data_IF_192606419681
#
_entry.id   IF_192606419681
#
_cell.length_a   1.000
_cell.length_b   1.000
_cell.length_c   1.000
_cell.angle_alpha   90.00
_cell.angle_beta   90.00
_cell.angle_gamma   90.00
#
_symmetry.space_group_name_H-M   'P 1'
#
loop_
_entity.id
_entity.type
_entity.pdbx_description
1 polymer ?
#
# COMPACT_ATOMS: atom_id res chain seq x y z
N UNK A 1 -2.69 0.04 1.33
CA UNK A 1 -2.60 -1.23 0.20
C UNK A 1 -3.42 -2.03 0.09
N UNK A 2 -4.97 -2.53 1.38
CA UNK A 2 -5.77 -3.55 1.17
C UNK A 2 -7.23 -2.52 1.59
N UNK A 3 -7.72 -2.08 0.73
CA UNK A 3 -9.47 -1.77 0.37
C UNK A 3 -10.64 -2.01 0.62
N UNK A 4 -10.39 -3.73 -0.16
CA UNK A 4 -11.76 -4.50 -0.54
C UNK A 4 -12.29 -4.81 0.70
N UNK A 5 -13.10 -3.71 0.86
CA UNK A 5 -13.93 -3.82 2.28
C UNK A 5 -14.94 -4.69 2.74
N UNK A 6 -15.32 -5.55 1.08
CA UNK A 6 -16.05 -6.64 1.81
C UNK A 6 -15.36 -8.39 2.28
N UNK A 7 -14.20 -8.24 2.50
CA UNK A 7 -13.03 -8.98 3.53
C UNK A 7 -12.73 -8.13 4.81
N UNK A 8 -13.13 -7.13 4.92
CA UNK A 8 -12.77 -6.46 6.46
C UNK A 8 -13.20 -7.06 7.68
N UNK A 9 -14.14 -7.80 7.37
CA UNK A 9 -15.01 -8.90 8.54
C UNK A 9 -13.44 -10.25 8.92
N UNK A 10 -13.07 -10.39 8.31
CA UNK A 10 -12.14 -11.75 8.30
C UNK A 10 -10.53 -10.68 9.06
N UNK A 11 -10.77 -9.64 8.04
CA UNK A 11 -8.88 -8.63 8.77
C UNK A 11 -9.10 -8.46 10.02
N UNK A 12 -10.75 -8.23 10.29
CA UNK A 12 -10.94 -7.42 11.73
C UNK A 12 -10.81 -8.88 13.10
N UNK A 13 -10.73 -9.99 12.78
CA UNK A 13 -10.27 -11.09 13.73
C UNK A 13 -8.72 -11.29 14.17
N UNK A 14 -7.81 -10.45 13.26
CA UNK A 14 -6.36 -10.65 12.99
C UNK A 14 -5.65 -9.47 13.55
N UNK A 15 -6.21 -8.42 13.69
CA UNK A 15 -6.11 -6.97 13.88
C UNK A 15 -6.61 -6.32 15.00
N UNK A 16 -5.79 -5.75 15.46
CA UNK A 16 -6.31 -4.12 16.64
C UNK A 16 -7.05 -3.33 15.50
N UNK A 17 -7.04 -2.94 14.48
CA UNK A 17 -7.76 -1.93 14.00
C UNK A 17 -7.16 -1.95 12.42
N UNK A 18 -6.92 -0.55 11.95
CA UNK A 18 -6.86 -0.66 10.74
C UNK A 18 -6.25 1.14 10.55
N UNK A 19 -5.70 1.02 9.11
CA UNK A 19 -5.01 2.92 9.45
C UNK A 19 -5.63 3.28 7.72
N UNK A 20 -5.07 4.33 7.87
CA UNK A 20 -6.02 5.45 6.65
C UNK A 20 -5.15 6.60 6.20
N UNK A 21 -4.82 6.41 5.18
CA UNK A 21 -4.14 7.79 4.50
C UNK A 21 -4.86 8.92 3.81
N UNK A 22 -6.20 8.89 3.83
CA UNK A 22 -7.17 10.11 3.27
C UNK A 22 -8.48 9.82 4.36
N UNK A 23 -9.33 11.10 4.33
CA UNK A 23 -10.81 11.21 5.04
C UNK A 23 -11.29 9.94 4.76
N UNK A 24 -11.73 9.88 3.15
CA UNK A 24 -12.21 8.69 2.53
C UNK A 24 -11.82 7.38 3.21
N UNK A 25 -10.86 7.04 2.71
CA UNK A 25 -9.90 6.11 3.82
C UNK A 25 -10.31 5.60 5.61
N UNK A 26 -10.37 6.82 5.80
CA UNK A 26 -10.74 6.95 7.25
C UNK A 26 -12.06 6.21 7.82
N UNK A 27 -12.55 6.82 7.03
CA UNK A 27 -14.11 6.76 6.69
C UNK A 27 -14.45 5.56 6.41
N UNK A 28 -14.01 4.65 5.68
CA UNK A 28 -13.98 2.92 5.01
C UNK A 28 -13.37 2.23 6.40
N UNK A 29 -12.83 2.58 7.02
CA UNK A 29 -12.38 1.94 8.04
C UNK A 29 -13.26 1.84 9.07
N UNK A 30 -14.02 2.96 9.90
CA UNK A 30 -15.14 3.80 10.58
C UNK A 30 -16.12 3.14 10.04
N UNK A 31 -16.72 2.77 8.88
CA UNK A 31 -18.16 2.14 8.69
C UNK A 31 -17.88 0.92 8.28
N UNK A 32 -17.10 0.16 8.03
CA UNK A 32 -16.79 -1.46 7.33
C UNK A 32 -15.72 -2.22 8.16
N UNK A 33 -15.42 -1.32 8.65
CA UNK A 33 -13.56 -2.36 10.04
C UNK A 33 -14.89 -2.16 11.13
N UNK A 34 -15.71 -0.90 11.79
CA UNK A 34 -16.35 -0.94 12.36
C UNK A 34 -15.49 -0.53 14.04
N UNK A 35 -14.42 0.35 13.68
CA UNK A 35 -13.76 0.52 14.39
C UNK A 35 -12.67 2.08 13.85
N UNK A 36 -12.84 3.15 14.78
CA UNK A 36 -12.31 4.78 14.21
C UNK A 36 -10.64 3.84 13.69
N UNK A 37 -10.06 4.68 12.75
CA UNK A 37 -9.15 4.48 12.20
C UNK A 37 -7.59 5.08 12.68
N UNK A 38 -6.36 4.93 12.94
CA UNK A 38 -5.57 5.28 12.66
C UNK A 38 -5.22 6.26 11.84
N UNK A 39 -5.10 7.24 11.40
CA UNK A 39 -4.75 8.60 10.08
C UNK A 39 -3.43 8.99 9.86
N UNK A 40 -3.12 8.56 9.38
CA UNK A 40 -1.68 9.46 8.81
C UNK A 40 -2.02 9.74 7.42
N UNK A 41 -1.85 11.31 7.01
CA UNK A 41 -1.76 11.90 5.83
C UNK A 41 -0.76 12.67 5.21
N UNK A 42 0.12 12.52 4.52
CA UNK A 42 1.12 13.65 3.71
C UNK A 42 0.58 15.53 4.32
N UNK A 43 -0.89 15.67 4.01
CA UNK A 43 -1.15 17.08 4.41
C UNK A 43 -2.88 16.50 4.50
N UNK A 44 -3.13 18.00 5.78
CA UNK A 44 -4.69 17.64 6.12
C UNK A 44 -5.15 18.89 5.83
N UNK A 45 -6.21 19.54 5.35
CA UNK A 45 -6.87 20.68 4.94
C UNK A 45 -8.23 20.61 5.99
N UNK A 46 -8.73 22.26 5.47
CA UNK A 46 -9.68 22.64 6.13
C UNK A 46 -10.90 21.53 5.97
N UNK A 47 -11.14 21.51 4.78
CA UNK A 47 -12.13 20.28 3.79
C UNK A 47 -11.90 19.13 4.76
N UNK A 48 -11.19 18.39 4.80
CA UNK A 48 -11.14 16.88 4.87
C UNK A 48 -11.21 16.62 6.60
N UNK A 49 -10.28 17.57 6.96
CA UNK A 49 -10.03 17.19 8.82
C UNK A 49 -11.23 16.65 9.79
N UNK A 50 -12.22 17.52 9.45
CA UNK A 50 -13.46 17.62 10.70
C UNK A 50 -14.03 15.86 10.36
N UNK A 51 -14.02 15.40 9.10
CA UNK A 51 -14.19 14.30 8.80
C UNK A 51 -13.01 12.96 9.22
N UNK A 52 -11.94 12.83 9.03
CA UNK A 52 -10.50 12.77 9.85
C UNK A 52 -11.16 12.25 11.35
N UNK A 53 -11.23 13.81 11.98
CA UNK A 53 -10.99 13.48 13.70
C UNK A 53 -12.36 12.52 13.68
N UNK A 54 -13.45 13.10 12.92
CA UNK A 54 -15.07 12.31 13.45
C UNK A 54 -14.62 10.74 13.23
N UNK A 55 -13.94 10.18 12.26
CA UNK A 55 -13.41 8.65 11.77
C UNK A 55 -12.20 8.09 12.79
N UNK A 56 -11.22 8.93 13.22
CA UNK A 56 -10.16 8.52 13.92
C UNK A 56 -9.87 8.49 14.90
N UNK A 57 -9.33 7.29 16.14
CA UNK A 57 -9.02 7.42 17.28
C UNK A 57 -7.24 8.26 17.63
N UNK A 58 -6.57 8.11 16.42
CA UNK A 58 -5.33 8.14 16.27
C UNK A 58 -5.31 9.33 15.36
N UNK A 59 -4.48 9.99 14.89
CA UNK A 59 -3.94 11.06 14.31
C UNK A 59 -2.41 11.39 14.40
N UNK A 60 -2.08 11.29 12.52
CA UNK A 60 -0.28 11.09 12.73
C UNK A 60 0.01 12.79 11.88
N UNK A 61 0.16 13.38 12.17
CA UNK A 61 0.64 15.18 11.67
C UNK A 61 2.26 14.57 10.88
N UNK A 62 2.16 14.80 9.42
CA UNK A 62 3.55 14.76 8.94
C UNK A 62 4.45 15.93 9.08
N UNK A 63 4.58 17.07 9.81
CA UNK A 63 5.26 18.14 10.44
C UNK A 63 4.40 18.88 11.55
N UNK A 64 5.20 19.28 12.18
CA UNK A 64 5.12 20.51 13.10
C UNK A 64 4.41 21.54 12.75
N UNK A 65 4.60 22.04 11.44
CA UNK A 65 2.92 22.82 11.32
C UNK A 65 2.02 22.85 10.74
N UNK A 66 1.81 21.41 10.62
CA UNK A 66 0.31 21.12 10.88
C UNK A 66 0.59 20.40 11.93
N UNK A 67 0.87 20.19 12.73
CA UNK A 67 0.27 19.85 14.16
C UNK A 67 -0.20 21.18 14.69
N UNK A 68 0.47 22.03 14.64
CA UNK A 68 0.67 23.72 14.92
C UNK A 68 -1.15 23.91 14.22
N UNK A 69 -1.27 23.63 13.04
CA UNK A 69 -2.56 24.34 12.50
C UNK A 69 -3.68 23.63 13.21
N UNK A 70 -3.59 21.94 13.12
CA UNK A 70 -4.93 21.71 13.35
C UNK A 70 -5.16 20.35 14.58
N UNK A 71 -3.61 20.44 15.59
CA UNK A 71 -3.23 19.78 16.77
C UNK A 71 -4.23 20.11 17.50
N UNK A 72 -4.74 21.53 18.14
CA UNK A 72 -6.04 22.09 18.94
C UNK A 72 -7.29 20.86 18.70
N UNK A 73 -7.69 20.98 17.24
CA UNK A 73 -8.64 20.45 16.92
C UNK A 73 -9.28 19.02 17.28
N UNK A 74 -7.96 18.21 16.74
CA UNK A 74 -7.72 16.78 17.27
C UNK A 74 -7.49 16.37 18.45
N UNK A 75 -7.24 17.11 19.54
CA UNK A 75 -6.71 17.43 20.85
C UNK A 75 -7.92 17.45 21.93
N UNK A 76 -8.79 18.60 21.41
CA UNK A 76 -10.38 18.30 21.84
C UNK A 76 -10.91 17.54 21.31
N UNK A 77 -10.86 16.84 19.97
CA UNK A 77 -11.55 15.60 19.90
C UNK A 77 -11.35 14.44 20.46
N UNK A 78 -10.76 14.74 21.29
CA UNK A 78 -10.22 13.52 21.94
C UNK A 78 -9.07 12.56 21.23
N UNK A 79 -8.38 12.95 20.28
CA UNK A 79 -7.42 11.80 19.48
C UNK A 79 -6.17 12.02 19.81
N UNK A 80 -5.46 10.73 20.45
CA UNK A 80 -4.22 10.48 20.23
C UNK A 80 -3.05 11.07 18.68
N UNK A 81 -2.77 12.27 19.06
CA UNK A 81 -1.86 12.99 18.18
C UNK A 81 -0.38 12.51 18.26
N UNK A 82 -0.27 11.76 16.93
CA UNK A 82 1.50 11.63 16.67
C UNK A 82 2.43 12.53 15.54
N UNK A 83 3.21 12.60 15.62
CA UNK A 83 4.22 12.76 14.30
C UNK A 83 4.86 11.95 13.55
N UNK A 84 5.00 12.14 11.96
CA UNK A 84 6.07 11.25 11.33
C UNK A 84 7.23 11.90 11.62
N UNK A 85 8.77 10.85 12.22
CA UNK A 85 9.64 10.78 11.50
C UNK A 85 10.12 10.42 10.30
N UNK A 86 11.12 11.08 9.92
CA UNK A 86 12.20 10.79 9.34
C UNK A 86 13.45 10.15 9.86
N UNK A 87 13.86 8.63 10.35
CA UNK A 87 14.71 8.30 10.40
C UNK A 87 16.19 8.50 9.86
N UNK A 88 16.13 9.30 8.63
CA UNK A 88 16.99 9.09 7.65
C UNK A 88 17.68 7.65 7.34
N UNK A 89 16.93 6.51 7.41
CA UNK A 89 17.56 5.32 6.64
C UNK A 89 16.55 4.57 5.94
N UNK A 90 16.30 4.14 5.00
CA UNK A 90 15.61 3.25 4.35
C UNK A 90 15.97 2.39 3.68
N UNK A 91 15.65 0.86 4.04
CA UNK A 91 17.38 -0.34 2.99
C UNK A 91 16.00 -0.34 1.53
N UNK A 92 15.34 0.83 1.42
CA UNK A 92 14.33 1.04 -0.36
C UNK A 92 15.76 1.39 -1.30
N UNK A 93 15.69 0.90 -2.16
CA UNK A 93 16.72 1.14 -3.59
C UNK A 93 15.81 2.01 -4.07
N UNK A 94 14.87 2.14 -4.82
CA UNK A 94 13.97 2.86 -5.61
C UNK A 94 14.00 3.99 -4.62
N UNK A 95 14.36 4.99 -5.42
CA UNK A 95 13.33 6.77 -5.22
C UNK A 95 12.49 6.86 -4.80
N UNK A 96 11.65 6.49 -5.62
CA UNK A 96 10.18 6.71 -5.83
C UNK A 96 9.52 6.10 -4.72
N UNK A 97 9.95 5.03 -3.70
CA UNK A 97 9.36 4.14 -2.78
C UNK A 97 10.35 4.54 -2.04
N UNK A 98 11.63 5.16 -1.74
CA UNK A 98 12.33 5.66 -0.77
C UNK A 98 11.91 6.67 0.30
N UNK A 99 11.32 6.54 1.06
CA UNK A 99 11.05 8.17 2.17
C UNK A 99 11.92 9.00 2.71
N UNK A 100 13.08 8.19 2.54
CA UNK A 100 14.04 9.42 3.41
C UNK A 100 15.31 9.63 2.56
N UNK A 101 14.57 9.69 1.10
CA UNK A 101 15.96 10.74 -0.05
C UNK A 101 16.01 11.98 0.62
N UNK A 102 16.47 12.35 0.35
CA UNK A 102 17.29 13.77 -0.10
C UNK A 102 16.02 14.89 -0.57
N UNK A 103 15.57 15.67 0.65
CA UNK A 103 14.04 16.26 -0.12
C UNK A 103 12.96 15.75 0.14
N UNK A 104 12.83 14.60 0.47
CA UNK A 104 11.77 13.94 1.51
C UNK A 104 10.63 14.79 1.60
N UNK A 105 9.44 14.65 0.97
CA UNK A 105 7.98 15.52 1.88
C UNK A 105 7.21 14.68 3.04
N UNK A 106 8.34 13.68 3.74
CA UNK A 106 7.16 12.70 3.99
C UNK A 106 8.11 12.45 5.83
N UNK A 107 7.35 13.55 6.53
CA UNK A 107 7.85 13.34 8.68
C UNK A 107 9.10 14.35 8.11
N UNK A 108 9.45 14.42 9.77
CA UNK A 108 10.43 15.51 10.23
C UNK A 108 11.38 15.02 10.38
N UNK A 109 12.83 15.24 10.21
CA UNK A 109 14.62 14.97 10.75
C UNK A 109 14.55 15.63 12.55
N UNK A 110 15.52 14.83 13.00
CA UNK A 110 15.92 15.02 14.16
C UNK A 110 16.42 16.34 13.89
N UNK A 111 16.80 17.15 12.96
CA UNK A 111 17.63 18.66 13.05
C UNK A 111 16.41 19.40 13.00
N UNK A 112 15.23 18.59 12.21
CA UNK A 112 13.95 20.30 11.94
C UNK A 112 13.18 20.11 13.27
N UNK A 113 13.02 19.06 13.73
CA UNK A 113 12.47 18.71 15.69
C UNK A 113 13.34 19.63 16.15
N UNK A 114 14.85 19.36 16.16
CA UNK A 114 15.46 20.07 17.16
C UNK A 114 15.34 22.05 17.08
N UNK A 115 15.13 22.50 15.85
CA UNK A 115 15.22 23.90 15.82
C UNK A 115 13.50 24.18 15.38
N UNK A 116 12.67 23.47 16.23
CA UNK A 116 11.34 23.76 16.49
C UNK A 116 11.40 23.94 18.05
N UNK A 117 12.32 23.71 18.36
CA UNK A 117 12.28 23.37 19.92
C UNK A 117 12.12 22.58 20.52
N UNK A 118 12.10 21.42 20.04
CA UNK A 118 11.74 20.05 20.55
C UNK A 118 10.41 19.30 19.95
N UNK A 119 10.02 18.22 20.81
CA UNK A 119 8.38 17.13 20.29
C UNK A 119 7.89 18.35 20.94
N UNK A 120 6.27 19.12 19.93
CA UNK A 120 5.26 19.88 20.53
C UNK A 120 4.44 19.35 21.67
N UNK A 121 4.06 20.01 22.55
CA UNK A 121 3.32 19.80 23.92
C UNK A 121 1.95 18.52 23.14
N UNK A 122 1.18 17.91 23.46
CA UNK A 122 0.01 17.01 23.07
C UNK A 122 0.40 15.95 21.88
N UNK A 123 1.96 15.92 21.60
CA UNK A 123 2.14 14.79 20.64
C UNK A 123 2.61 13.72 21.74
N UNK A 124 1.51 12.54 21.39
CA UNK A 124 2.02 11.14 22.21
C UNK A 124 2.62 10.10 21.36
N UNK A 125 2.71 10.19 20.62
CA UNK A 125 3.24 9.25 19.62
C UNK A 125 4.19 9.51 18.05
N UNK A 126 5.01 8.27 17.82
CA UNK A 126 5.83 8.53 16.87
C UNK A 126 5.54 7.83 16.15
N UNK A 127 5.58 7.90 14.49
CA UNK A 127 4.85 7.29 13.55
C UNK A 127 6.75 7.20 12.65
N UNK A 128 6.64 6.56 11.74
CA UNK A 128 7.75 6.08 10.76
C UNK A 128 7.42 5.37 9.88
N UNK A 129 7.64 5.23 8.54
CA UNK A 129 7.23 3.89 7.39
C UNK A 129 8.03 4.37 6.51
N UNK A 130 9.31 3.28 6.53
CA UNK A 130 10.50 3.18 5.95
C UNK A 130 11.19 1.97 5.05
N UNK A 131 10.09 0.88 5.21
CA UNK A 131 10.23 -0.10 4.56
C UNK A 131 9.22 -0.77 3.35
N UNK A 132 9.52 -1.08 2.56
CA UNK A 132 8.46 -1.73 1.73
C UNK A 132 9.43 -3.52 1.49
N UNK A 133 8.34 -3.91 1.23
CA UNK A 133 9.12 -5.82 1.30
C UNK A 133 10.11 -5.85 1.66
N UNK A 134 10.04 -5.54 2.97
CA UNK A 134 11.50 -5.42 3.70
C UNK A 134 11.09 -6.76 4.44
N UNK A 135 12.98 -7.23 4.80
CA UNK A 135 12.68 -8.03 5.79
C UNK A 135 13.53 -7.74 7.45
N UNK A 136 12.92 -8.35 8.16
CA UNK A 136 13.15 -8.47 9.69
C UNK A 136 14.45 -7.35 10.48
N UNK A 137 15.45 -7.77 9.57
CA UNK A 137 16.79 -7.12 10.09
C UNK A 137 16.26 -5.41 9.55
N UNK A 138 15.80 -5.63 8.31
CA UNK A 138 15.58 -3.75 8.05
C UNK A 138 15.09 -3.02 8.98
N UNK A 139 14.25 -3.43 9.99
CA UNK A 139 13.28 -2.85 10.66
C UNK A 139 14.48 -2.66 11.78
N UNK A 140 15.18 -3.65 12.58
CA UNK A 140 16.38 -3.56 13.61
C UNK A 140 17.41 -2.46 12.97
N UNK A 141 17.60 -1.67 11.85
CA UNK A 141 17.76 -1.20 11.22
C UNK A 141 17.75 0.14 11.80
N UNK A 142 16.47 0.32 11.17
CA UNK A 142 15.51 1.41 11.12
C UNK A 142 15.14 1.89 12.68
N UNK A 143 15.16 0.88 13.69
CA UNK A 143 14.69 1.39 14.80
C UNK A 143 16.35 1.94 15.70
N UNK A 144 17.28 1.37 15.08
CA UNK A 144 19.09 1.72 15.85
C UNK A 144 18.64 3.63 14.93
N UNK A 145 18.00 3.06 14.11
CA UNK A 145 18.33 4.62 13.45
C UNK A 145 17.28 5.84 14.07
N UNK A 146 16.11 4.98 14.43
CA UNK A 146 15.30 5.83 15.21
C UNK A 146 15.50 6.27 16.99
N UNK A 147 16.11 5.55 17.42
CA UNK A 147 16.87 5.41 18.69
C UNK A 147 18.10 6.49 19.33
N UNK A 148 18.97 6.49 17.67
CA UNK A 148 20.33 7.74 17.08
C UNK A 148 19.89 8.54 17.09
N UNK A 149 18.41 8.83 16.54
CA UNK A 149 17.85 10.31 15.83
C UNK A 149 16.98 10.92 16.61
N UNK A 150 16.07 9.92 17.29
CA UNK A 150 14.44 10.89 18.04
C UNK A 150 14.65 10.08 19.42
N UNK A 151 15.88 9.12 20.15
CA UNK A 151 15.64 8.41 21.27
C UNK A 151 15.72 9.48 22.42
N UNK A 152 15.93 10.66 22.78
CA UNK A 152 15.47 11.47 23.50
C UNK A 152 14.01 12.18 23.53
N UNK A 153 13.16 11.37 22.46
CA UNK A 153 11.63 11.96 22.48
C UNK A 153 11.26 10.32 22.85
N UNK A 154 11.54 8.86 23.40
CA UNK A 154 10.78 7.88 23.26
C UNK A 154 10.41 7.53 24.88
N UNK A 155 10.86 8.42 25.41
CA UNK A 155 10.23 8.61 26.93
C UNK A 155 9.04 9.38 27.06
N UNK A 156 9.00 10.50 26.12
CA UNK A 156 7.87 11.30 25.93
C UNK A 156 6.93 10.85 25.41
N UNK A 157 6.75 9.89 24.82
CA UNK A 157 5.77 9.26 23.90
C UNK A 157 4.99 8.07 24.88
N UNK A 158 3.68 7.39 24.36
CA UNK A 158 2.82 6.21 24.49
C UNK A 158 3.11 5.56 23.74
N UNK A 159 3.25 5.57 22.41
CA UNK A 159 3.39 4.72 21.86
C UNK A 159 4.34 5.05 20.07
N UNK A 160 4.65 4.05 19.73
CA UNK A 160 5.54 4.33 18.35
C UNK A 160 4.94 3.24 17.20
N UNK A 161 4.43 4.10 16.19
CA UNK A 161 4.21 3.19 14.97
C UNK A 161 5.33 3.07 13.86
N UNK A 162 5.53 1.90 13.50
CA UNK A 162 6.73 1.77 12.99
C UNK A 162 6.62 1.36 11.35
N UNK A 163 4.86 1.58 11.26
CA UNK A 163 4.24 1.49 9.55
C UNK A 163 4.57 0.10 9.21
N UNK A 164 4.16 -0.11 8.06
CA UNK A 164 4.47 -1.37 6.88
C UNK A 164 5.68 -1.56 6.78
N UNK A 165 4.85 -2.60 4.74
CA UNK A 165 6.55 -3.05 4.21
C UNK A 165 6.77 -4.58 4.42
N UNK A 166 6.43 -4.98 5.77
CA UNK A 166 6.37 -6.30 6.06
C UNK A 166 5.92 -7.27 5.07
N UNK A 167 6.03 -8.17 4.31
CA UNK A 167 5.44 -9.29 4.13
C UNK A 167 5.53 -10.78 4.97
N UNK A 168 5.01 -10.71 5.97
CA UNK A 168 4.76 -11.53 7.05
C UNK A 168 4.59 -12.94 6.53
N UNK A 169 3.35 -12.77 5.88
CA UNK A 169 2.89 -13.64 4.89
C UNK A 169 3.63 -14.59 3.93
N UNK A 170 4.83 -14.31 3.41
CA UNK A 170 5.45 -14.85 2.23
C UNK A 170 6.25 -15.91 3.45
N UNK A 171 6.49 -16.61 2.19
CA UNK A 171 7.41 -17.93 2.43
C UNK A 171 8.83 -17.86 2.84
N UNK A 172 9.59 -16.90 2.95
CA UNK A 172 10.73 -16.28 2.94
C UNK A 172 11.13 -15.04 3.92
N UNK A 173 9.87 -15.01 4.55
CA UNK A 173 9.68 -14.05 5.51
C UNK A 173 10.19 -14.55 6.70
N UNK A 174 11.03 -14.06 7.64
CA UNK A 174 11.41 -14.71 9.28
C UNK A 174 10.62 -13.98 10.38
N UNK A 175 9.03 -14.58 10.22
CA UNK A 175 8.20 -13.98 11.11
C UNK A 175 9.12 -13.98 12.54
N UNK A 176 10.18 -14.83 13.09
CA UNK A 176 10.60 -15.35 14.25
C UNK A 176 11.14 -14.33 14.80
N UNK A 177 12.27 -13.80 13.85
CA UNK A 177 13.28 -12.77 13.68
C UNK A 177 11.95 -11.43 14.22
N UNK A 178 11.15 -11.58 13.50
CA UNK A 178 10.90 -9.97 13.43
C UNK A 178 9.89 -10.29 14.97
N UNK A 179 9.50 -11.09 15.53
CA UNK A 179 9.80 -11.19 16.97
C UNK A 179 10.48 -10.60 17.82
N UNK A 180 11.28 -11.24 17.63
CA UNK A 180 13.07 -11.36 18.21
C UNK A 180 12.70 -9.73 18.21
N UNK A 181 13.30 -9.12 16.82
CA UNK A 181 13.24 -7.47 16.70
C UNK A 181 12.52 -6.91 18.24
N UNK A 182 11.29 -7.12 17.91
CA UNK A 182 9.78 -6.61 18.40
C UNK A 182 10.06 -6.38 20.08
N UNK A 183 10.42 -7.93 20.77
CA UNK A 183 10.64 -8.18 21.83
C UNK A 183 11.80 -7.50 22.25
N UNK A 184 12.94 -7.23 21.46
CA UNK A 184 14.02 -6.60 22.24
C UNK A 184 13.42 -4.99 22.32
N UNK A 185 13.56 -4.56 21.25
CA UNK A 185 13.30 -3.28 21.37
C UNK A 185 12.10 -2.52 22.69
N UNK A 186 10.81 -3.52 22.52
CA UNK A 186 10.58 -3.40 23.38
C UNK A 186 10.41 -3.43 24.70
N UNK A 187 11.43 -4.61 25.18
CA UNK A 187 12.48 -4.72 26.62
C UNK A 187 13.26 -3.41 27.04
N UNK A 188 13.34 -2.47 26.11
CA UNK A 188 14.43 -1.33 26.53
C UNK A 188 13.37 -0.32 26.55
N UNK A 189 12.60 -0.12 25.69
CA UNK A 189 11.20 0.50 25.97
C UNK A 189 9.73 0.15 26.47
N UNK A 190 9.29 -0.44 27.68
CA UNK A 190 8.64 -1.39 28.25
C UNK A 190 7.02 -0.27 28.24
N UNK A 191 7.27 1.18 28.59
CA UNK A 191 6.38 1.59 28.51
C UNK A 191 5.04 2.19 26.68
N UNK A 192 6.18 1.75 25.87
CA UNK A 192 5.56 1.64 24.35
C UNK A 192 4.87 0.87 23.88
N UNK A 193 3.26 1.15 23.35
CA UNK A 193 3.08 0.88 22.45
C UNK A 193 3.38 0.64 20.99
N UNK A 194 3.77 -0.57 20.96
CA UNK A 194 4.34 -0.69 19.37
C UNK A 194 3.23 -0.92 18.45
N UNK A 195 2.98 -0.42 17.33
CA UNK A 195 1.85 -0.15 16.32
C UNK A 195 2.76 -0.54 15.10
N UNK A 196 2.51 -1.54 13.94
CA UNK A 196 2.67 -2.14 12.47
C UNK A 196 1.38 -2.13 11.89
N UNK A 197 1.55 -1.71 10.34
CA UNK A 197 0.81 -1.40 9.48
C UNK A 197 0.79 -1.99 8.47
N UNK A 198 1.28 -3.95 8.58
CA UNK A 198 1.07 -4.09 7.52
C UNK A 198 0.26 -4.57 5.98
N UNK A 199 -0.17 -4.17 5.50
CA UNK A 199 -1.42 -3.40 4.42
C UNK A 199 -0.89 -5.16 3.35
N UNK A 200 -0.12 -5.34 2.64
CA UNK A 200 -0.16 -6.15 1.41
C UNK A 200 -0.19 -7.16 2.06
N UNK A 201 0.52 -7.62 3.05
CA UNK A 201 0.92 -9.56 3.89
C UNK A 201 -0.38 -9.77 4.16
N UNK A 202 -1.76 -9.04 4.55
CA UNK A 202 -3.16 -9.90 4.96
C UNK A 202 -3.77 -10.04 3.13
N UNK A 203 -3.06 -9.85 2.15
CA UNK A 203 -3.96 -10.21 1.04
C UNK A 203 -2.38 -10.63 0.03
N UNK A 204 -1.36 -11.20 0.36
CA UNK A 204 -0.32 -11.26 -0.45
C UNK A 204 -0.98 -12.76 -0.85
N UNK A 205 -0.79 -12.48 -2.69
CA UNK A 205 -0.93 -14.12 -3.11
C UNK A 205 -2.37 -14.64 -2.87
N UNK A 206 -3.28 -13.55 -2.45
CA UNK A 206 -4.63 -14.15 -2.45
C UNK A 206 -5.34 -13.72 -3.48
N UNK A 207 -4.97 -12.74 -4.71
CA UNK A 207 -6.39 -12.55 -5.44
C UNK A 207 -5.78 -12.36 -7.00
N UNK A 208 -6.42 -12.71 -7.95
CA UNK A 208 -5.91 -13.01 -9.10
C UNK A 208 -6.85 -11.33 -9.83
N UNK A 209 -5.76 -11.24 -11.03
CA UNK A 209 -6.71 -10.61 -12.37
C UNK A 209 -7.20 -11.34 -13.24
N UNK A 210 -8.19 -11.59 -14.01
CA UNK A 210 -8.33 -12.67 -14.99
C UNK A 210 -8.34 -11.38 -16.30
N UNK A 211 -8.12 -11.72 -17.30
CA UNK A 211 -8.23 -10.84 -18.60
C UNK A 211 -8.26 -11.72 -19.97
N UNK A 212 -8.88 -11.79 -20.84
CA UNK A 212 -9.12 -12.32 -22.52
C UNK A 212 -8.08 -11.91 -23.00
N UNK A 213 -7.47 -12.84 -24.21
CA UNK A 213 -7.04 -12.49 -25.23
C UNK A 213 -7.87 -11.99 -26.69
N UNK A 214 -8.65 -10.56 -26.72
CA UNK A 214 -8.98 -10.49 -28.00
C UNK A 214 -8.84 -10.20 -28.80
N UNK A 215 -7.33 -10.14 -29.33
CA UNK A 215 -6.35 -10.10 -30.67
C UNK A 215 -5.11 -10.31 -29.74
N UNK A 216 -4.51 -10.40 -31.26
CA UNK A 216 -3.06 -11.06 -31.44
C UNK A 216 -2.46 -10.40 -32.85
N UNK A 217 -1.21 -9.41 -32.35
CA UNK A 217 -0.74 -8.37 -33.05
C UNK A 217 0.79 -9.17 -33.00
N UNK A 218 1.41 -9.42 -34.61
CA UNK A 218 2.71 -9.28 -34.83
C UNK A 218 3.29 -8.36 -35.50
N UNK A 219 4.22 -7.81 -35.10
CA UNK A 219 4.93 -6.50 -35.92
C UNK A 219 6.46 -6.72 -35.07
N UNK A 220 7.29 -6.53 -36.08
CA UNK A 220 9.08 -6.48 -36.17
C UNK A 220 8.97 -7.71 -35.17
N UNK A 221 8.67 -8.95 -35.69
CA UNK A 221 9.26 -10.55 -34.97
C UNK A 221 8.81 -10.47 -33.29
N UNK A 222 7.40 -9.71 -32.96
CA UNK A 222 7.32 -9.56 -31.81
C UNK A 222 5.54 -10.08 -31.35
N UNK A 223 5.35 -10.76 -30.77
CA UNK A 223 3.71 -10.96 -30.91
C UNK A 223 3.16 -10.86 -29.20
N UNK A 224 2.05 -10.04 -29.71
CA UNK A 224 1.52 -9.05 -28.44
C UNK A 224 0.13 -9.94 -27.99
N UNK A 225 -0.06 -10.46 -27.24
CA UNK A 225 -1.47 -10.91 -26.96
C UNK A 225 -1.97 -9.80 -26.09
N UNK A 226 -3.34 -8.98 -26.81
CA UNK A 226 -4.15 -7.68 -26.86
C UNK A 226 -5.14 -8.08 -25.88
N UNK A 227 -4.90 -7.28 -24.46
CA UNK A 227 -6.21 -7.96 -23.57
C UNK A 227 -7.68 -7.21 -23.39
N UNK A 228 -8.49 -7.45 -22.54
CA UNK A 228 -9.33 -6.64 -22.48
C UNK A 228 -9.24 -6.07 -20.89
N UNK A 229 -8.10 -5.93 -20.77
CA UNK A 229 -7.57 -4.84 -18.97
C UNK A 229 -6.40 -4.26 -19.76
N UNK A 230 -5.85 -3.27 -19.05
CA UNK A 230 -5.01 -2.23 -19.33
C UNK A 230 -4.14 -2.35 -18.07
N UNK A 231 -2.58 -2.38 -18.51
CA UNK A 231 -1.37 -2.16 -17.50
C UNK A 231 -1.10 -1.03 -16.94
N UNK A 232 -1.38 0.34 -17.52
CA UNK A 232 -1.87 1.52 -17.12
C UNK A 232 -2.97 2.12 -16.18
N UNK A 233 -4.21 1.19 -16.55
CA UNK A 233 -5.42 1.59 -15.79
C UNK A 233 -5.37 0.49 -14.89
N UNK A 234 -5.20 -0.65 -14.42
CA UNK A 234 -5.31 -1.88 -13.27
C UNK A 234 -4.07 -2.40 -12.83
N UNK A 235 -3.16 -2.30 -13.36
CA UNK A 235 -1.82 -2.63 -12.91
C UNK A 235 -0.27 -1.21 -13.10
N UNK A 236 -0.96 -0.40 -12.93
CA UNK A 236 0.79 0.81 -13.10
C UNK A 236 1.32 1.09 -12.32
N UNK A 237 1.56 -0.33 -11.19
CA UNK A 237 2.70 -0.69 -10.26
C UNK A 237 3.90 -1.33 -11.30
N UNK A 238 3.01 -2.19 -12.42
CA UNK A 238 4.10 -3.09 -13.41
C UNK A 238 4.89 -1.88 -14.02
N UNK A 239 4.18 -0.76 -14.33
CA UNK A 239 4.47 0.34 -15.37
C UNK A 239 5.85 1.37 -14.56
N UNK A 240 4.90 1.97 -13.52
CA UNK A 240 5.45 2.58 -12.62
C UNK A 240 7.01 2.43 -11.36
N UNK A 241 6.98 1.04 -10.89
CA UNK A 241 8.21 0.47 -10.54
C UNK A 241 8.43 -1.14 -11.23
N UNK A 242 8.85 -1.07 -12.59
CA UNK A 242 8.74 -1.55 -13.29
C UNK A 242 9.15 -3.53 -13.27
N UNK A 243 8.00 -4.30 -12.84
CA UNK A 243 7.99 -5.37 -12.68
C UNK A 243 7.49 -6.44 -13.13
N UNK A 244 7.58 -7.37 -13.69
CA UNK A 244 6.62 -8.43 -14.64
C UNK A 244 5.71 -9.09 -13.47
N UNK A 245 4.67 -9.12 -13.56
CA UNK A 245 3.58 -10.27 -12.47
C UNK A 245 4.03 -11.76 -13.11
N UNK A 246 3.17 -12.66 -12.25
CA UNK A 246 3.52 -13.95 -12.68
C UNK A 246 1.95 -13.88 -13.24
N UNK A 247 1.64 -15.13 -14.40
CA UNK A 247 0.40 -15.43 -15.34
C UNK A 247 0.81 -17.02 -14.58
N UNK A 248 -0.25 -16.87 -14.51
CA UNK A 248 -0.36 -18.90 -14.03
C UNK A 248 -0.40 -19.67 -15.72
N UNK A 249 0.46 -20.64 -15.61
CA UNK A 249 0.86 -21.81 -16.83
C UNK A 249 1.55 -21.00 -17.76
N UNK A 250 2.30 -19.83 -17.05
CA UNK A 250 3.42 -18.93 -17.95
C UNK A 250 4.88 -19.19 -17.20
N UNK A 251 6.06 -18.86 -17.79
CA UNK A 251 7.26 -19.03 -17.22
C UNK A 251 8.24 -17.88 -17.95
N UNK A 252 9.21 -17.63 -17.41
CA UNK A 252 10.17 -16.85 -18.53
C UNK A 252 10.23 -17.50 -19.51
N UNK A 253 10.69 -16.72 -20.49
CA UNK A 253 10.77 -17.23 -21.60
C UNK A 253 12.73 -17.86 -21.94
N UNK A 254 13.08 -18.77 -22.41
CA UNK A 254 14.30 -19.51 -22.88
C UNK A 254 14.74 -19.17 -23.97
N UNK A 255 16.24 -19.60 -24.33
CA UNK A 255 16.38 -19.44 -25.94
C UNK A 255 15.55 -20.39 -26.36
N UNK A 256 15.31 -20.17 -27.94
CA UNK A 256 14.20 -20.76 -28.78
C UNK A 256 12.63 -20.37 -28.19
N UNK A 257 12.22 -20.51 -27.50
CA UNK A 257 10.65 -20.09 -26.80
C UNK A 257 10.50 -18.90 -27.61
N UNK A 258 9.02 -19.09 -28.08
CA UNK A 258 8.16 -18.08 -28.84
C UNK A 258 7.58 -17.10 -27.36
N UNK A 259 8.21 -16.00 -28.13
CA UNK A 259 7.85 -15.11 -26.41
C UNK A 259 6.16 -14.11 -26.79
N UNK A 260 5.66 -13.74 -25.92
CA UNK A 260 4.14 -13.44 -25.94
C UNK A 260 4.46 -12.59 -25.16
N UNK A 261 4.58 -11.10 -25.49
CA UNK A 261 4.30 -9.56 -24.78
C UNK A 261 2.51 -9.67 -24.38
N UNK A 262 2.32 -8.80 -23.23
CA UNK A 262 0.95 -8.45 -23.01
C UNK A 262 0.48 -6.89 -23.01
N UNK A 263 -0.07 -6.86 -24.16
CA UNK A 263 -0.96 -5.89 -24.57
C UNK A 263 -1.84 -4.99 -23.84
N UNK A 264 -2.02 -3.84 -22.99
CA UNK A 264 -3.27 -3.35 -22.86
C UNK A 264 -3.85 -2.70 -23.70
N UNK A 265 -5.27 -2.45 -23.23
CA UNK A 265 -6.74 -1.91 -24.29
C UNK A 265 -6.72 -0.27 -24.34
N UNK A 266 -5.98 0.24 -23.43
CA UNK A 266 -6.12 1.98 -23.78
C UNK A 266 -4.94 2.24 -24.72
N UNK A 267 -4.92 3.70 -25.40
CA UNK A 267 -4.20 3.99 -26.40
C UNK A 267 -3.15 4.43 -25.74
N UNK A 268 -2.47 4.34 -24.63
CA UNK A 268 -1.00 4.41 -24.44
C UNK A 268 -0.19 3.54 -25.02
N UNK A 269 0.57 3.97 -25.60
CA UNK A 269 1.78 3.43 -26.59
C UNK A 269 2.37 2.25 -25.83
N UNK A 270 3.06 2.79 -24.20
CA UNK A 270 3.61 1.78 -23.55
C UNK A 270 2.78 1.26 -22.57
N UNK A 271 1.16 0.81 -22.73
CA UNK A 271 0.59 -0.09 -22.27
C UNK A 271 0.33 -1.25 -22.20
N UNK A 272 1.55 -1.85 -21.88
CA UNK A 272 2.30 -3.37 -22.33
C UNK A 272 3.36 -3.78 -21.21
N UNK A 273 3.43 -5.27 -20.66
CA UNK A 273 4.40 -5.49 -19.65
C UNK A 273 5.08 -6.89 -20.09
N UNK A 274 5.93 -7.18 -20.25
CA UNK A 274 7.39 -8.34 -19.93
C UNK A 274 7.00 -8.79 -21.65
N UNK A 275 7.77 -10.09 -21.07
CA UNK A 275 7.50 -11.29 -22.35
C UNK A 275 7.39 -12.24 -21.30
N UNK A 276 6.67 -13.25 -22.31
CA UNK A 276 6.57 -14.35 -21.40
C UNK A 276 6.31 -15.84 -22.73
N UNK A 277 7.12 -17.05 -21.95
CA UNK A 277 6.45 -18.39 -23.12
C UNK A 277 5.77 -18.86 -22.15
N UNK A 278 4.72 -19.68 -22.80
CA UNK A 278 3.48 -21.09 -22.40
C UNK A 278 3.89 -22.25 -23.25
N UNK A 279 3.38 -22.91 -22.32
CA UNK A 279 3.64 -24.76 -23.11
C UNK A 279 3.10 -24.58 -24.54
N UNK A 280 2.18 -23.42 -24.86
CA UNK A 280 1.32 -24.10 -26.22
C UNK A 280 1.24 -22.29 -26.75
N UNK A 281 0.82 -22.07 -28.30
CA UNK A 281 0.72 -21.05 -28.79
C UNK A 281 -0.88 -20.49 -28.17
N UNK A 282 -0.68 -18.74 -27.53
CA UNK A 282 -2.01 -18.27 -27.05
C UNK A 282 -3.13 -18.03 -27.95
N UNK A 283 -4.44 -18.17 -28.09
CA UNK A 283 -4.96 -17.75 -28.75
C UNK A 283 -6.42 -16.78 -28.34
N UNK A 284 -7.31 -16.05 -29.48
CA UNK A 284 -8.17 -15.05 -29.21
C UNK A 284 -9.11 -16.18 -28.27
N UNK A 285 -9.41 -15.48 -27.35
CA UNK A 285 -10.77 -16.27 -26.35
C UNK A 285 -10.10 -16.99 -25.37
N UNK A 286 -8.55 -16.78 -25.22
CA UNK A 286 -7.77 -17.65 -24.32
C UNK A 286 -8.18 -16.53 -22.79
N UNK A 287 -7.66 -17.14 -21.75
CA UNK A 287 -7.75 -16.52 -20.42
C UNK A 287 -6.27 -16.52 -19.99
N UNK A 288 -5.75 -15.19 -19.45
CA UNK A 288 -4.77 -14.62 -18.86
C UNK A 288 -4.93 -14.54 -17.64
N UNK A 289 -4.15 -15.00 -16.40
CA UNK A 289 -4.40 -15.05 -15.41
C UNK A 289 -3.39 -14.66 -14.61
N UNK A 290 -3.40 -13.25 -14.41
CA UNK A 290 -1.79 -12.49 -13.43
C UNK A 290 -2.59 -13.04 -12.16
N UNK A 291 -1.14 -13.34 -11.50
CA UNK A 291 -1.40 -13.34 -10.36
C UNK A 291 -0.94 -12.61 -8.93
N UNK A 292 -1.36 -12.51 -7.78
CA UNK A 292 -1.11 -11.59 -6.60
C UNK A 292 -1.49 -10.08 -6.74
N UNK A 293 -2.92 -9.71 -8.01
CA UNK A 293 -3.81 -8.87 -7.65
C UNK A 293 -4.90 -8.40 -6.88
N UNK A 294 -4.41 -8.21 -5.73
CA UNK A 294 -5.41 -7.76 -4.87
C UNK A 294 -5.37 -6.42 -4.33
N UNK A 295 -3.98 -6.06 -3.89
CA UNK A 295 -3.44 -5.18 -2.97
C UNK A 295 -3.34 -3.72 -4.26
N UNK A 296 -2.39 -2.88 -4.46
CA UNK A 296 -2.08 -1.76 -5.15
C UNK A 296 -2.47 -1.87 -6.00
N UNK A 297 -2.39 -2.82 -7.30
CA UNK A 297 -3.61 -3.28 -8.55
C UNK A 297 -4.78 -3.39 -8.23
N UNK A 298 -5.67 -3.29 -7.12
CA UNK A 298 -6.84 -2.67 -6.90
C UNK A 298 -6.86 -1.24 -6.51
N UNK A 299 -6.49 -0.43 -5.48
CA UNK A 299 -6.56 0.94 -5.27
C UNK A 299 -5.91 1.99 -5.94
N UNK A 300 -4.43 1.08 -6.62
CA UNK A 300 -4.36 2.41 -7.88
C UNK A 300 -4.76 2.29 -9.20
N UNK A 301 -5.91 2.15 -9.61
CA UNK A 301 -6.93 1.49 -10.70
C UNK A 301 -7.62 3.45 -11.19
N UNK A 302 -7.23 3.46 -12.35
CA UNK A 302 -7.97 4.25 -12.93
C UNK A 302 -8.82 3.77 -14.48
N UNK A 303 -9.58 4.84 -14.89
CA UNK A 303 -10.44 4.49 -16.23
C UNK A 303 -10.06 5.86 -17.24
N UNK A 304 -8.27 5.90 -17.59
CA UNK A 304 -8.28 5.92 -18.42
C UNK A 304 -9.13 5.64 -20.11
N UNK A 305 -9.09 6.66 -20.76
CA UNK A 305 -10.06 6.25 -22.19
C UNK A 305 -11.20 5.56 -22.12
N UNK A 306 -11.79 5.71 -20.78
CA UNK A 306 -12.99 5.45 -20.47
C UNK A 306 -12.85 3.50 -20.14
N UNK A 307 -11.36 3.14 -19.98
CA UNK A 307 -11.29 1.51 -20.39
C UNK A 307 -11.92 1.15 -18.50
N UNK A 308 -12.88 0.06 -18.99
CA UNK A 308 -14.04 -0.51 -17.95
C UNK A 308 -12.78 -0.66 -17.05
N UNK A 309 -13.15 -0.67 -15.28
CA UNK A 309 -12.31 -1.60 -14.35
C UNK A 309 -13.20 -2.79 -14.49
N UNK A 310 -12.06 -3.88 -14.08
CA UNK A 310 -12.55 -5.40 -13.62
C UNK A 310 -13.60 -5.37 -13.15
N UNK A 311 -14.64 -6.59 -13.04
CA UNK A 311 -15.87 -6.63 -11.95
C UNK A 311 -14.87 -7.44 -10.91
N UNK A 312 -15.42 -7.09 -9.52
CA UNK A 312 -14.58 -7.34 -7.97
C UNK A 312 -15.67 -8.73 -7.71
N UNK A 313 -14.62 -9.71 -7.27
CA UNK A 313 -15.53 -11.09 -7.57
C UNK A 313 -14.66 -11.49 -5.87
N UNK A 314 -15.55 -12.78 -5.44
CA UNK A 314 -15.51 -13.49 -4.35
C UNK A 314 -15.45 -14.82 -4.33
N UNK A 315 -14.11 -15.95 -5.16
CA UNK A 315 -14.55 -16.75 -4.98
C UNK A 315 -14.46 -17.80 -3.65
N UNK A 316 -15.46 -18.50 -3.82
CA UNK A 316 -15.64 -18.91 -2.59
C UNK A 316 -15.35 -20.56 -2.17
N UNK A 317 -15.05 -21.44 -1.21
CA UNK A 317 -14.44 -22.59 -0.92
C UNK A 317 -14.89 -23.71 -1.52
N UNK A 318 -16.33 -23.53 -1.55
CA UNK A 318 -17.39 -24.46 -2.28
C UNK A 318 -17.41 -24.12 -3.63
N UNK A 319 -16.80 -23.67 -4.56
CA UNK A 319 -16.94 -22.97 -5.89
C UNK A 319 -17.82 -22.18 -6.33
N UNK A 320 -18.31 -21.71 -5.56
CA UNK A 320 -19.42 -20.38 -5.93
C UNK A 320 -18.36 -19.19 -6.31
N UNK A 321 -19.14 -18.28 -6.94
CA UNK A 321 -18.28 -16.53 -6.99
C UNK A 321 -19.41 -15.94 -6.80
N UNK A 322 -18.89 -15.41 -5.89
CA UNK A 322 -19.86 -13.84 -5.74
C UNK A 322 -19.20 -12.56 -6.55
N UNK A 323 -20.13 -11.86 -7.18
CA UNK A 323 -20.09 -10.59 -7.54
C UNK A 323 -20.02 -9.71 -6.89
N UNK A 324 -19.20 -9.12 -6.50
CA UNK A 324 -19.18 -8.00 -5.47
C UNK A 324 -19.14 -6.57 -6.24
N UNK A 325 -18.97 -6.20 -7.39
CA UNK A 325 -19.06 -4.90 -7.63
C UNK A 325 -18.96 -5.44 -9.32
N UNK A 326 -19.55 -4.48 -10.31
CA UNK A 326 -19.92 -4.49 -11.69
C UNK A 326 -19.47 -3.09 -11.81
N UNK A 327 -18.79 -2.65 -13.05
CA UNK A 327 -18.44 -1.16 -13.21
C UNK A 327 -18.90 -1.16 -14.57
N UNK A 328 -19.54 -0.23 -14.71
CA UNK A 328 -20.26 0.59 -16.31
C UNK A 328 -19.91 1.95 -16.86
N UNK A 329 -20.38 1.98 -17.64
CA UNK A 329 -20.64 4.12 -17.93
C UNK A 329 -20.48 4.79 -17.03
N UNK A 330 -21.75 4.52 -16.16
CA UNK A 330 -22.04 5.78 -15.29
C UNK A 330 -20.43 5.92 -14.27
N UNK A 331 -19.84 4.81 -14.26
CA UNK A 331 -18.58 4.88 -13.12
C UNK A 331 -17.35 5.83 -13.76
N UNK A 332 -17.42 5.69 -15.05
CA UNK A 332 -16.50 6.70 -15.99
C UNK A 332 -17.21 7.83 -15.87
N UNK A 333 -17.95 7.93 -16.37
CA UNK A 333 -19.07 9.24 -16.77
C UNK A 333 -19.25 10.22 -15.52
N UNK A 334 -19.61 9.96 -14.31
CA UNK A 334 -19.74 10.58 -13.31
C UNK A 334 -18.54 10.86 -12.86
N UNK A 335 -17.67 10.50 -12.86
CA UNK A 335 -16.18 10.93 -12.30
C UNK A 335 -15.81 12.52 -12.88
N UNK A 336 -16.48 12.51 -14.62
CA UNK A 336 -15.53 13.53 -15.10
C UNK A 336 -16.75 14.81 -15.30
N UNK A 337 -17.80 15.20 -14.58
CA UNK A 337 -18.73 15.93 -14.82
C UNK A 337 -19.85 16.18 -13.46
#
# INVERSE_FOLDING_TARGET
ACAMWSIFPELAKHSDGATASSAAEARLVFEEFGKPAHTYAPTYTDRNIDEILRCSDHITFNSVSQFERFGQRALISGLSCGLRINPQYSPVETDLYNPCVPGSRLGVTAEQLAAHGGLPAGIEGLHFHVLCESRPEHLRKALEAVETHFGAYLDRIKWLNMGGGHLMTASWYDCDELIAVLKDFRSQHPHLRLILEPGSAFTWRTGYLVSTVEDIVENGGVHTAMLDVSFACHMPDCLEMPYKPAIVGAREPQEGDRRWRMGGNSCLAGDYCGDWAFDHELQVGERIIFEDMIHYTMVKTTMFNGVQHPAIVIARRDGRVDVIREFGYEDFRNRMS
#
